data_IF_339255286094
#
_entry.id   IF_339255286094
#
_cell.length_a   1.000
_cell.length_b   1.000
_cell.length_c   1.000
_cell.angle_alpha   90.00
_cell.angle_beta   90.00
_cell.angle_gamma   90.00
#
_symmetry.space_group_name_H-M   'P 1'
#
loop_
_entity.id
_entity.type
_entity.pdbx_description
1 polymer ?
#
# COMPACT_ATOMS: atom_id res chain seq x y z
N UNK A 1 0.57 -10.24 4.34
CA UNK A 1 0.11 -12.09 3.94
C UNK A 1 -0.18 -11.86 2.58
N UNK A 2 0.13 -11.05 1.45
CA UNK A 2 -0.42 -10.65 0.27
C UNK A 2 -0.32 -11.74 -0.79
N UNK A 3 1.25 -12.52 -0.47
CA UNK A 3 2.22 -13.08 -1.76
C UNK A 3 1.50 -14.44 -1.71
N UNK A 4 1.54 -14.96 -0.26
CA UNK A 4 0.62 -16.66 -0.48
C UNK A 4 -0.51 -16.77 -0.87
N UNK A 5 -1.41 -15.67 -0.76
CA UNK A 5 -2.69 -15.84 -1.39
C UNK A 5 -2.24 -15.79 -2.97
N UNK A 6 -1.99 -14.90 -3.14
CA UNK A 6 -1.57 -15.13 -4.69
C UNK A 6 -0.80 -16.16 -5.52
N UNK A 7 -0.27 -16.97 -4.75
CA UNK A 7 0.71 -17.97 -5.07
C UNK A 7 -0.10 -19.51 -5.27
N UNK A 8 -1.41 -19.54 -4.30
CA UNK A 8 -2.47 -20.37 -4.10
C UNK A 8 -3.50 -19.63 -5.06
N UNK A 9 -3.67 -18.70 -5.14
CA UNK A 9 -4.78 -18.42 -6.46
C UNK A 9 -3.98 -18.92 -7.64
N UNK A 10 -2.81 -18.68 -8.14
CA UNK A 10 -2.12 -18.86 -9.73
C UNK A 10 -1.90 -20.21 -9.46
N UNK A 11 -1.29 -21.30 -8.59
CA UNK A 11 -1.42 -22.70 -8.43
C UNK A 11 -2.74 -23.47 -8.87
N UNK A 12 -3.64 -22.74 -8.34
CA UNK A 12 -5.28 -23.55 -8.50
C UNK A 12 -5.94 -22.93 -9.59
N UNK A 13 -5.80 -21.62 -10.51
CA UNK A 13 -6.06 -21.09 -11.60
C UNK A 13 -5.52 -22.10 -12.76
N UNK A 14 -4.30 -22.42 -12.84
CA UNK A 14 -3.55 -22.98 -14.26
C UNK A 14 -2.98 -23.91 -14.15
N UNK A 15 -3.45 -24.71 -15.18
CA UNK A 15 -2.79 -26.56 -15.27
C UNK A 15 -1.21 -26.31 -15.25
N UNK A 16 -0.62 -24.92 -16.54
CA UNK A 16 0.79 -24.73 -15.96
C UNK A 16 0.96 -23.34 -15.87
N UNK A 17 1.31 -23.20 -14.15
CA UNK A 17 1.30 -21.67 -13.37
C UNK A 17 2.44 -20.75 -14.30
N UNK A 18 2.47 -19.39 -14.56
CA UNK A 18 3.80 -18.62 -15.27
C UNK A 18 5.12 -19.05 -13.92
N UNK A 19 5.57 -18.00 -14.78
CA UNK A 19 6.76 -17.85 -13.47
C UNK A 19 6.34 -16.48 -12.70
N UNK A 20 6.19 -16.71 -11.68
CA UNK A 20 6.29 -15.34 -10.76
C UNK A 20 7.81 -14.86 -10.36
N UNK A 21 7.96 -13.58 -10.56
CA UNK A 21 8.97 -12.94 -10.31
C UNK A 21 8.42 -11.57 -9.49
N UNK A 22 9.16 -11.48 -7.76
CA UNK A 22 8.64 -10.94 -7.03
C UNK A 22 9.53 -9.73 -6.44
N UNK A 23 9.89 -8.30 -7.28
CA UNK A 23 10.43 -7.24 -6.71
C UNK A 23 9.89 -6.58 -5.39
N UNK A 24 10.57 -6.32 -4.57
CA UNK A 24 10.17 -5.83 -3.30
C UNK A 24 11.69 -4.33 -3.01
N UNK A 25 11.08 -3.29 -3.02
CA UNK A 25 11.45 -2.25 -1.81
C UNK A 25 11.77 -2.28 -0.58
N UNK A 26 13.05 -2.32 -0.59
CA UNK A 26 13.38 -2.58 0.93
C UNK A 26 14.31 -1.56 1.19
N UNK A 27 14.36 -0.48 2.39
CA UNK A 27 15.32 0.22 2.83
C UNK A 27 16.28 -0.28 3.35
N UNK A 28 17.75 -0.11 3.01
CA UNK A 28 18.88 -0.54 3.63
C UNK A 28 18.87 0.22 4.80
N UNK A 29 18.32 0.86 5.65
CA UNK A 29 18.67 1.50 7.01
C UNK A 29 17.69 0.72 7.98
N UNK A 30 17.55 0.44 9.08
CA UNK A 30 16.62 -0.11 9.68
C UNK A 30 15.82 1.18 10.76
N UNK A 31 15.28 2.09 9.87
CA UNK A 31 14.88 2.71 10.59
C UNK A 31 13.57 2.10 11.70
N UNK A 32 13.69 2.45 12.80
CA UNK A 32 13.40 1.60 13.98
C UNK A 32 11.45 1.86 13.66
N UNK A 33 10.88 1.68 12.62
CA UNK A 33 9.32 2.30 12.30
C UNK A 33 8.32 0.67 12.85
N UNK A 34 7.81 1.06 13.57
CA UNK A 34 6.93 -0.29 14.06
C UNK A 34 5.92 -0.97 12.86
N UNK A 35 5.50 -1.87 12.79
CA UNK A 35 6.04 -3.47 13.13
C UNK A 35 7.27 -3.44 12.52
N UNK A 36 8.42 -3.72 13.16
CA UNK A 36 9.82 -3.97 13.06
C UNK A 36 9.07 -5.61 12.55
N UNK A 37 9.48 -6.01 11.31
CA UNK A 37 9.83 -7.38 10.95
C UNK A 37 10.97 -8.13 12.08
N UNK A 38 10.22 -9.11 12.69
CA UNK A 38 11.61 -10.53 12.94
C UNK A 38 12.12 -11.34 11.84
N UNK A 39 12.27 -10.64 10.84
CA UNK A 39 12.66 -11.61 10.11
C UNK A 39 13.50 -10.49 8.90
N UNK A 40 14.18 -10.91 8.28
CA UNK A 40 15.34 -10.13 7.13
C UNK A 40 14.28 -10.19 5.85
N UNK A 41 14.10 -9.32 4.95
CA UNK A 41 13.32 -9.83 2.78
C UNK A 41 14.09 -10.70 2.83
N UNK A 42 15.26 -11.34 2.66
CA UNK A 42 15.95 -12.21 2.36
C UNK A 42 15.57 -13.57 2.71
N UNK A 43 15.55 -13.79 3.90
CA UNK A 43 14.60 -15.02 4.87
C UNK A 43 13.08 -14.79 3.94
N UNK A 44 12.04 -13.79 4.26
CA UNK A 44 11.09 -13.67 3.81
C UNK A 44 10.91 -14.53 2.07
N UNK A 45 11.89 -13.82 1.25
CA UNK A 45 11.80 -14.53 -0.32
C UNK A 45 12.35 -15.93 0.10
N UNK A 46 13.18 -16.36 0.94
CA UNK A 46 13.57 -17.77 0.60
C UNK A 46 12.05 -18.80 1.07
N UNK A 47 11.50 -18.31 2.06
CA UNK A 47 10.06 -18.55 2.74
C UNK A 47 9.08 -18.94 1.52
N UNK A 48 8.96 -17.29 0.99
CA UNK A 48 7.94 -17.50 -0.15
C UNK A 48 8.47 -18.49 -1.36
N UNK A 49 9.69 -18.51 -2.20
CA UNK A 49 10.04 -18.91 -2.86
C UNK A 49 9.79 -20.87 -2.16
N UNK A 50 10.38 -21.20 -1.50
CA UNK A 50 10.07 -22.44 -1.17
C UNK A 50 8.54 -23.05 -1.08
N UNK A 51 7.42 -21.82 -0.58
CA UNK A 51 5.73 -22.23 -0.31
C UNK A 51 5.85 -21.75 -1.47
N UNK A 52 5.68 -21.11 -2.63
CA UNK A 52 5.62 -20.85 -4.74
C UNK A 52 6.15 -22.68 -5.01
N UNK A 53 7.20 -23.13 -4.10
CA UNK A 53 7.69 -24.49 -5.24
C UNK A 53 6.52 -25.55 -4.66
N UNK A 54 6.11 -25.57 -3.49
CA UNK A 54 5.09 -26.43 -3.00
C UNK A 54 4.05 -26.57 -3.70
N UNK A 55 3.29 -25.76 -3.88
CA UNK A 55 2.59 -25.37 -4.65
C UNK A 55 2.45 -25.31 -6.16
N UNK A 56 3.65 -26.28 -6.59
CA UNK A 56 4.29 -26.42 -8.08
C UNK A 56 4.69 -25.01 -9.25
N UNK A 57 4.30 -24.18 -8.05
CA UNK A 57 4.39 -22.46 -8.91
C UNK A 57 6.23 -22.28 -9.17
N UNK A 58 6.54 -21.51 -10.14
CA UNK A 58 7.78 -21.21 -9.87
C UNK A 58 8.35 -19.83 -9.54
N UNK A 59 9.26 -19.45 -9.05
CA UNK A 59 8.90 -18.22 -8.37
C UNK A 59 10.54 -17.07 -8.25
N UNK A 60 10.62 -15.79 -8.42
CA UNK A 60 12.03 -15.83 -8.21
C UNK A 60 11.41 -14.34 -7.25
N UNK A 61 12.55 -14.08 -6.05
CA UNK A 61 12.38 -13.14 -5.45
C UNK A 61 13.45 -11.99 -5.45
N UNK A 62 13.62 -10.87 -5.44
CA UNK A 62 14.58 -9.74 -5.42
C UNK A 62 13.90 -8.14 -4.51
N UNK A 63 15.24 -8.16 -4.11
CA UNK A 63 15.08 -7.08 -3.09
C UNK A 63 15.74 -5.71 -3.82
N UNK A 64 14.84 -4.97 -3.83
CA UNK A 64 15.88 -3.64 -4.46
C UNK A 64 15.93 -2.22 -2.78
N UNK A 65 17.51 -2.40 -2.57
CA UNK A 65 17.87 -1.43 -1.50
C UNK A 65 17.31 0.30 -2.09
N UNK A 66 15.92 0.35 -2.10
CA UNK A 66 15.05 1.79 -2.24
C UNK A 66 13.85 2.23 -1.03
N UNK A 67 13.76 3.79 -0.72
CA UNK A 67 12.85 4.00 -0.17
C UNK A 67 11.95 4.90 -0.52
N UNK A 68 11.11 5.73 0.31
CA UNK A 68 9.68 6.73 -0.38
C UNK A 68 11.09 7.93 -0.41
N UNK A 69 12.42 8.08 0.56
CA UNK A 69 12.81 9.61 0.61
C UNK A 69 13.44 9.61 -0.70
N UNK A 70 13.46 9.29 -1.40
CA UNK A 70 14.34 9.30 -2.79
C UNK A 70 13.01 9.09 -4.21
N UNK A 71 11.78 8.76 -3.98
CA UNK A 71 10.28 8.31 -4.98
C UNK A 71 11.01 6.95 -5.04
N UNK A 72 11.65 5.93 -4.79
CA UNK A 72 11.97 4.54 -5.50
C UNK A 72 12.95 4.52 -6.65
N UNK A 73 13.85 5.63 -6.56
CA UNK A 73 14.25 5.84 -7.75
C UNK A 73 14.94 4.47 -8.22
N UNK A 74 15.63 4.47 -7.38
CA UNK A 74 16.64 2.65 -7.66
C UNK A 74 15.72 1.31 -7.79
N UNK A 75 14.68 1.43 -7.72
CA UNK A 75 13.44 0.26 -8.05
C UNK A 75 13.31 0.57 -9.45
N UNK A 76 12.86 1.88 -9.56
CA UNK A 76 12.06 2.43 -11.27
C UNK A 76 13.59 2.40 -12.16
N UNK A 77 14.68 2.46 -11.62
CA UNK A 77 15.82 2.49 -13.16
C UNK A 77 15.95 0.55 -13.16
N UNK A 78 15.68 -0.10 -12.08
CA UNK A 78 16.37 -1.53 -12.30
C UNK A 78 14.94 -2.31 -12.50
N UNK A 79 14.05 -1.86 -12.81
CA UNK A 79 12.50 -2.29 -13.69
C UNK A 79 12.75 -2.00 -14.98
N UNK A 80 12.63 -0.42 -14.96
CA UNK A 80 13.28 -0.02 -16.51
C UNK A 80 14.07 -0.39 -17.67
N UNK A 81 15.57 -1.05 -16.96
CA UNK A 81 16.04 -2.03 -17.93
C UNK A 81 15.82 -3.20 -17.46
N UNK A 82 14.96 -3.71 -16.42
CA UNK A 82 14.25 -5.22 -16.85
C UNK A 82 13.36 -5.46 -17.78
N UNK A 83 12.28 -4.21 -17.75
CA UNK A 83 11.13 -3.95 -18.89
C UNK A 83 11.63 -4.32 -20.68
N UNK A 84 13.35 -3.63 -20.27
CA UNK A 84 14.05 -3.45 -21.56
C UNK A 84 14.21 -4.91 -22.29
N UNK A 85 14.58 -5.71 -21.40
CA UNK A 85 15.10 -7.27 -21.84
C UNK A 85 14.13 -8.28 -21.39
N UNK A 86 12.94 -8.17 -21.37
CA UNK A 86 11.97 -9.26 -20.83
C UNK A 86 10.80 -8.62 -21.16
N UNK A 87 9.97 -9.07 -22.33
CA UNK A 87 8.36 -8.44 -22.44
C UNK A 87 7.73 -9.63 -21.26
N UNK A 88 7.65 -9.25 -19.99
CA UNK A 88 6.52 -9.61 -19.33
C UNK A 88 5.57 -8.82 -18.70
N UNK A 89 4.71 -9.32 -18.09
CA UNK A 89 2.98 -8.43 -17.52
C UNK A 89 3.80 -7.62 -16.28
N UNK A 90 3.96 -6.32 -16.14
CA UNK A 90 4.39 -5.57 -14.96
C UNK A 90 3.11 -5.85 -14.53
N UNK A 91 2.90 -5.79 -12.92
CA UNK A 91 2.12 -5.29 -12.15
C UNK A 91 2.86 -5.02 -10.91
N UNK A 92 2.36 -3.52 -10.75
CA UNK A 92 2.53 -2.56 -9.57
C UNK A 92 1.49 -2.35 -8.53
N UNK A 93 1.98 -2.99 -7.27
CA UNK A 93 1.48 -3.00 -5.83
C UNK A 93 1.46 -1.84 -5.14
N UNK A 94 1.02 -0.94 -5.05
CA UNK A 94 1.59 0.42 -3.86
C UNK A 94 0.39 0.24 -2.81
N UNK A 95 0.79 -0.41 -1.48
CA UNK A 95 0.21 -1.09 -0.75
C UNK A 95 0.93 -0.07 0.94
N UNK A 96 -0.23 0.95 1.09
CA UNK A 96 0.47 1.45 2.34
C UNK A 96 1.56 2.12 2.09
N UNK A 97 2.30 2.71 1.31
CA UNK A 97 3.82 2.98 1.15
C UNK A 97 3.61 4.70 0.46
N UNK A 98 2.75 4.75 -0.37
CA UNK A 98 2.55 6.43 -1.12
C UNK A 98 2.83 7.48 -0.02
N UNK A 99 2.02 7.49 0.51
CA UNK A 99 1.72 8.38 1.80
C UNK A 99 3.11 8.78 2.39
N UNK A 100 4.43 8.00 2.63
CA UNK A 100 5.37 8.49 2.74
C UNK A 100 6.26 9.09 1.96
N UNK A 101 6.01 9.45 0.90
CA UNK A 101 6.61 10.09 -0.26
C UNK A 101 6.36 11.52 -0.01
N UNK A 102 7.23 12.32 -0.17
CA UNK A 102 7.26 13.59 0.56
C UNK A 102 5.43 14.34 -0.83
N UNK A 103 4.80 15.13 0.50
CA UNK A 103 3.81 15.82 -0.50
C UNK A 103 4.67 17.56 -0.80
N UNK A 104 3.65 17.82 -1.33
CA UNK A 104 4.08 19.19 -1.89
C UNK A 104 4.17 20.39 -1.33
N UNK A 105 4.02 20.45 -0.02
CA UNK A 105 4.82 21.04 1.37
C UNK A 105 6.35 21.43 1.08
N UNK A 106 7.48 20.84 0.10
CA UNK A 106 8.71 20.82 0.03
C UNK A 106 8.58 20.61 -1.93
N UNK A 107 7.56 21.45 -2.30
CA UNK A 107 7.52 21.17 -4.03
C UNK A 107 7.56 23.31 -4.08
N UNK A 108 8.78 23.48 -5.19
CA UNK A 108 8.75 24.76 -5.40
C UNK A 108 7.59 24.95 -7.07
N UNK A 109 7.77 26.23 -7.09
CA UNK A 109 7.16 26.61 -8.34
C UNK A 109 7.42 25.81 -9.50
N UNK A 110 9.14 25.52 -9.58
CA UNK A 110 9.73 25.15 -10.45
C UNK A 110 9.78 23.37 -10.81
N UNK A 111 9.30 22.67 -9.36
CA UNK A 111 8.97 21.24 -9.62
C UNK A 111 7.68 20.78 -9.33
N UNK A 112 7.77 19.26 -10.24
CA UNK A 112 6.46 18.50 -10.14
C UNK A 112 6.67 18.10 -8.62
N UNK A 113 5.11 17.44 -7.88
CA UNK A 113 5.03 16.72 -6.77
C UNK A 113 6.44 15.37 -6.72
N UNK A 114 6.73 15.25 -5.87
CA UNK A 114 7.75 13.93 -5.80
C UNK A 114 6.54 12.79 -6.01
N UNK A 115 5.48 12.51 -5.47
CA UNK A 115 4.61 11.65 -5.84
C UNK A 115 3.90 11.99 -7.43
N UNK A 116 3.88 12.66 -7.96
CA UNK A 116 3.37 12.97 -9.30
C UNK A 116 5.02 12.91 -10.09
N UNK A 117 5.89 12.66 -9.44
CA UNK A 117 7.64 12.32 -10.41
C UNK A 117 7.13 10.94 -10.06
N UNK A 118 6.96 10.56 -9.17
CA UNK A 118 6.62 9.15 -8.71
C UNK A 118 5.81 7.84 -9.70
N UNK A 119 4.28 8.91 -10.17
CA UNK A 119 3.73 8.25 -10.34
C UNK A 119 3.78 8.76 -12.32
N UNK A 120 4.21 9.56 -12.67
CA UNK A 120 5.16 9.87 -14.36
C UNK A 120 5.99 8.56 -14.60
N UNK A 121 6.66 8.05 -13.40
CA UNK A 121 7.77 7.39 -13.62
C UNK A 121 7.07 6.03 -13.85
N UNK A 122 6.39 5.25 -13.27
CA UNK A 122 6.03 3.79 -13.18
C UNK A 122 5.01 4.38 -14.51
N UNK A 123 4.35 5.19 -14.67
CA UNK A 123 4.13 5.25 -16.11
C UNK A 123 4.29 5.11 -16.96
N UNK A 124 5.52 5.28 -17.42
CA UNK A 124 7.14 5.25 -18.16
C UNK A 124 7.42 3.86 -18.19
N UNK A 125 7.03 2.90 -17.23
CA UNK A 125 7.55 1.67 -17.66
C UNK A 125 6.38 0.56 -18.16
N UNK A 126 5.29 1.31 -18.55
CA UNK A 126 3.98 1.04 -19.33
C UNK A 126 3.60 -0.36 -18.78
N UNK A 127 2.92 -0.23 -17.23
CA UNK A 127 2.43 -1.34 -16.60
C UNK A 127 1.37 -2.08 -16.91
N UNK A 128 1.26 -3.12 -17.19
CA UNK A 128 -0.08 -4.00 -17.17
C UNK A 128 -1.30 -4.00 -16.26
N UNK A 129 -0.61 -3.36 -15.12
CA UNK A 129 -2.26 -2.79 -13.93
C UNK A 129 -1.07 -2.51 -12.81
N UNK A 130 -1.55 -1.15 -12.29
CA UNK A 130 -1.30 -0.44 -11.08
C UNK A 130 -2.15 -0.92 -10.15
N UNK A 131 -2.08 -1.15 -8.81
CA UNK A 131 -3.15 -1.30 -7.64
C UNK A 131 -2.30 -0.02 -6.71
N UNK A 132 -3.38 0.45 -6.09
CA UNK A 132 -3.46 1.47 -4.55
C UNK A 132 -3.91 1.36 -3.55
N UNK A 133 -3.53 0.83 -2.86
CA UNK A 133 -3.69 0.82 -1.25
C UNK A 133 -4.06 1.80 -0.43
N UNK A 134 -4.26 2.70 -0.07
CA UNK A 134 -3.87 3.19 1.16
C UNK A 134 -4.97 3.87 1.94
N UNK A 135 -4.65 4.94 3.09
CA UNK A 135 -5.84 5.34 3.90
C UNK A 135 -6.36 6.45 3.13
N UNK A 136 -7.72 5.98 3.47
CA UNK A 136 -8.84 7.45 3.44
C UNK A 136 -8.93 8.69 4.19
N UNK A 137 -7.43 9.02 4.53
CA UNK A 137 -7.62 10.22 5.40
C UNK A 137 -6.51 11.45 5.21
N UNK A 138 -7.33 12.87 5.18
CA UNK A 138 -6.07 13.88 4.95
C UNK A 138 -5.00 14.15 6.08
N UNK A 139 -4.15 13.84 5.84
CA UNK A 139 -3.03 14.62 7.03
C UNK A 139 -1.82 15.24 6.17
N UNK A 140 -2.08 15.87 5.01
CA UNK A 140 -1.47 16.98 4.06
C UNK A 140 -0.97 17.95 4.85
N UNK A 141 -2.57 18.76 5.32
CA UNK A 141 -2.57 20.04 5.88
C UNK A 141 -1.33 20.93 6.70
N UNK A 142 -0.90 21.85 6.20
CA UNK A 142 0.25 22.67 6.80
C UNK A 142 -0.12 23.34 8.21
N UNK A 143 -1.24 23.19 8.27
CA UNK A 143 -2.09 23.92 9.67
C UNK A 143 -2.27 22.80 10.48
N UNK A 144 -1.15 22.85 11.75
CA UNK A 144 -1.44 22.28 13.26
C UNK A 144 -2.83 21.64 13.58
N UNK A 145 -3.78 22.55 13.45
CA UNK A 145 -5.50 22.75 13.61
C UNK A 145 -6.20 21.88 13.25
N UNK A 146 -6.02 22.45 11.77
CA UNK A 146 -6.23 21.29 10.58
C UNK A 146 -6.21 19.70 10.88
N UNK A 147 -4.65 19.55 11.22
CA UNK A 147 -4.16 18.29 11.08
C UNK A 147 -4.69 17.27 12.20
N UNK A 148 -4.62 18.33 13.36
CA UNK A 148 -5.14 17.63 14.57
C UNK A 148 -6.59 17.13 14.70
N UNK A 149 -7.35 18.13 13.80
CA UNK A 149 -8.85 17.50 13.81
C UNK A 149 -9.06 16.00 13.19
N UNK A 150 -8.23 16.09 11.91
CA UNK A 150 -8.35 15.07 10.75
C UNK A 150 -7.46 13.94 11.60
N UNK A 151 -6.82 13.89 12.27
CA UNK A 151 -6.13 12.91 12.90
C UNK A 151 -7.03 12.43 14.11
N UNK A 152 -7.61 13.37 14.87
CA UNK A 152 -9.06 12.99 15.88
C UNK A 152 -9.58 12.52 14.89
N UNK A 153 -9.92 12.72 13.85
CA UNK A 153 -11.56 11.93 13.36
C UNK A 153 -10.84 10.68 12.66
N UNK A 154 -10.07 10.32 12.51
CA UNK A 154 -9.27 9.14 12.07
C UNK A 154 -8.63 8.24 13.16
N UNK A 155 -7.98 8.36 13.69
CA UNK A 155 -6.85 7.40 14.73
C UNK A 155 -7.70 6.94 15.79
N UNK A 156 -9.18 7.17 16.11
CA UNK A 156 -10.01 6.29 16.79
C UNK A 156 -10.27 5.22 16.12
N UNK A 157 -10.23 4.89 14.88
CA UNK A 157 -10.53 3.91 14.32
C UNK A 157 -10.25 2.85 14.90
N UNK A 158 -8.69 3.05 14.21
CA UNK A 158 -7.93 1.48 14.87
C UNK A 158 -7.91 1.28 15.74
N UNK A 159 -8.18 2.18 16.85
CA UNK A 159 -8.22 1.66 18.62
C UNK A 159 -9.34 1.07 19.01
N UNK A 160 -10.14 1.49 18.40
CA UNK A 160 -11.99 0.92 18.57
C UNK A 160 -12.28 -0.35 17.65
N UNK A 161 -11.61 -0.57 16.45
CA UNK A 161 -11.41 -1.63 15.62
C UNK A 161 -10.49 -2.58 16.50
N UNK A 162 -8.95 -2.49 17.34
CA UNK A 162 -8.41 -3.18 18.19
C UNK A 162 -9.11 -3.67 19.45
N UNK A 163 -9.76 -2.96 19.67
CA UNK A 163 -10.94 -3.19 20.99
C UNK A 163 -11.41 -4.42 20.48
N UNK A 164 -12.25 -4.37 19.70
CA UNK A 164 -13.28 -5.13 19.31
C UNK A 164 -12.65 -6.33 18.95
N UNK A 165 -11.19 -6.51 18.12
CA UNK A 165 -10.45 -7.86 17.75
C UNK A 165 -9.99 -8.88 18.96
N UNK A 166 -9.22 -7.95 19.33
CA UNK A 166 -8.04 -8.28 20.03
C UNK A 166 -8.20 -8.44 21.62
N UNK A 167 -8.04 -9.29 22.22
CA UNK A 167 -8.26 -9.23 23.99
C UNK A 167 -7.22 -8.42 24.64
N UNK A 168 -8.14 -7.44 25.93
CA UNK A 168 -7.75 -6.60 26.46
C UNK A 168 -6.19 -6.73 27.18
N UNK A 169 -6.10 -8.18 27.34
CA UNK A 169 -5.26 -8.17 28.76
C UNK A 169 -4.63 -9.43 27.78
N UNK A 170 -3.05 -8.66 27.99
CA UNK A 170 -1.79 -9.53 27.77
C UNK A 170 -1.57 -9.67 25.91
N UNK A 171 -2.44 -9.29 25.48
CA UNK A 171 -1.86 -9.17 23.55
C UNK A 171 -0.78 -8.52 23.25
N UNK A 172 0.26 -9.19 22.79
CA UNK A 172 1.57 -8.74 22.43
C UNK A 172 0.77 -8.01 21.02
N UNK A 173 0.19 -9.04 20.01
CA UNK A 173 -0.24 -8.59 19.04
C UNK A 173 -1.05 -6.72 19.27
N UNK A 174 -1.49 -6.59 20.12
CA UNK A 174 -2.26 -5.52 20.32
C UNK A 174 -1.35 -4.36 21.01
N UNK A 175 -0.40 -4.70 21.56
CA UNK A 175 0.90 -3.76 22.40
C UNK A 175 1.58 -3.15 20.83
N UNK A 176 1.91 -4.26 20.17
CA UNK A 176 2.82 -4.22 18.96
C UNK A 176 1.68 -2.29 18.03
N UNK A 177 0.33 -3.33 17.83
CA UNK A 177 -0.38 -2.12 16.77
C UNK A 177 -0.41 -0.92 17.36
N UNK A 178 -1.01 -1.05 18.77
CA UNK A 178 -1.07 0.61 19.63
C UNK A 178 0.05 1.30 19.04
N UNK A 179 1.57 0.85 19.77
CA UNK A 179 2.86 1.34 19.54
C UNK A 179 3.09 2.19 18.15
N UNK A 180 2.47 0.93 16.81
CA UNK A 180 2.69 1.61 15.61
C UNK A 180 1.34 3.17 15.32
N UNK A 181 0.25 2.74 15.82
CA UNK A 181 -0.71 4.21 15.99
C UNK A 181 -0.28 5.51 16.45
N UNK A 182 0.62 5.33 17.61
CA UNK A 182 0.94 5.81 18.45
C UNK A 182 1.92 6.81 18.00
N UNK A 183 3.22 5.80 17.70
CA UNK A 183 4.24 6.42 16.87
C UNK A 183 3.63 7.47 15.52
N UNK A 184 2.40 6.83 14.53
CA UNK A 184 1.96 7.74 13.80
C UNK A 184 1.48 8.97 14.21
N UNK A 185 0.48 8.91 15.18
CA UNK A 185 0.30 9.79 15.72
C UNK A 185 0.91 10.95 16.58
N UNK A 186 2.27 10.88 17.13
CA UNK A 186 3.52 11.98 16.85
C UNK A 186 3.85 12.05 15.65
N UNK A 187 4.23 11.59 14.73
CA UNK A 187 4.79 11.60 13.78
C UNK A 187 4.04 13.01 13.05
N UNK A 188 2.34 12.87 12.58
CA UNK A 188 1.77 14.02 12.45
C UNK A 188 1.52 15.30 13.06
N UNK A 189 1.35 15.16 14.54
CA UNK A 189 1.27 15.91 15.28
C UNK A 189 2.76 17.34 15.65
N UNK A 190 3.52 16.42 16.34
CA UNK A 190 4.47 16.99 16.85
C UNK A 190 5.86 17.15 16.11
N UNK A 191 6.26 16.13 14.89
CA UNK A 191 7.16 16.52 13.82
C UNK A 191 6.49 17.66 12.50
N UNK A 192 7.97 17.94 11.76
CA UNK A 192 7.33 19.07 10.96
C UNK A 192 8.51 19.02 9.90
N UNK A 193 8.30 19.09 8.45
CA UNK A 193 9.43 19.43 7.26
C UNK A 193 9.84 18.05 7.18
N UNK A 194 11.33 17.38 7.03
CA UNK A 194 11.32 16.29 6.35
C UNK A 194 11.30 15.30 7.18
N UNK A 195 10.90 15.62 9.13
CA UNK A 195 10.94 14.62 9.87
C UNK A 195 9.35 14.10 9.90
N UNK A 196 8.10 14.96 9.17
CA UNK A 196 6.96 14.26 9.58
C UNK A 196 6.86 13.07 7.65
N UNK A 197 6.97 12.44 8.30
CA UNK A 197 6.69 11.49 7.71
C UNK A 197 5.03 10.86 6.99
N UNK A 198 3.94 10.80 7.83
CA UNK A 198 2.83 10.20 8.26
C UNK A 198 2.20 11.32 7.37
N UNK A 199 2.03 11.59 6.03
CA UNK A 199 1.55 12.22 4.83
C UNK A 199 0.24 11.34 4.22
N UNK A 200 -0.51 10.98 5.08
CA UNK A 200 -1.87 9.99 3.80
C UNK A 200 -2.53 11.66 3.25
N UNK A 201 -3.37 11.10 1.96
CA UNK A 201 -4.41 12.02 1.21
C UNK A 201 -5.43 10.94 1.19
N UNK A 202 -6.42 11.54 1.10
CA UNK A 202 -7.56 10.70 1.24
C UNK A 202 -7.73 10.53 -0.58
N UNK A 203 -9.05 9.31 -0.39
CA UNK A 203 -8.95 8.71 -1.49
C UNK A 203 -9.03 9.18 -3.47
N UNK A 204 -10.01 10.86 -3.00
CA UNK A 204 -9.97 11.71 -4.07
C UNK A 204 -8.30 12.52 -4.75
N UNK A 205 -8.01 12.60 -4.02
CA UNK A 205 -6.89 13.37 -4.73
C UNK A 205 -5.46 11.88 -4.89
N UNK A 206 -5.34 11.17 -4.88
CA UNK A 206 -4.82 9.68 -5.34
C UNK A 206 -5.23 9.56 -6.83
N UNK A 207 -6.85 9.64 -6.73
CA UNK A 207 -7.39 9.24 -8.21
C UNK A 207 -7.09 10.34 -8.92
N UNK A 208 -7.16 11.69 -8.77
CA UNK A 208 -7.26 12.59 -9.01
C UNK A 208 -5.61 12.43 -10.21
N UNK A 209 -4.64 12.61 -9.19
CA UNK A 209 -2.45 12.20 -9.23
C UNK A 209 -2.88 11.14 -10.43
N UNK A 210 -3.23 9.93 -10.37
CA UNK A 210 -3.26 8.96 -11.50
C UNK A 210 -4.01 9.37 -12.32
N UNK A 211 -5.34 10.02 -12.79
CA UNK A 211 -5.61 10.65 -13.89
C UNK A 211 -4.69 11.72 -14.06
N UNK A 212 -4.19 12.67 -13.80
CA UNK A 212 -3.04 13.90 -14.32
C UNK A 212 -1.59 12.68 -14.53
N UNK A 213 -1.59 11.50 -14.38
CA UNK A 213 -0.16 11.03 -14.44
C UNK A 213 -0.96 9.90 -16.14
N UNK A 214 -1.67 10.63 -16.48
CA UNK A 214 -2.18 9.41 -17.66
C UNK A 214 -2.24 7.78 -17.32
N UNK A 215 -3.41 7.46 -16.07
CA UNK A 215 -3.82 6.28 -15.87
C UNK A 215 -5.06 6.53 -16.24
N UNK A 216 -6.33 5.18 -16.38
CA UNK A 216 -7.18 5.59 -16.47
C UNK A 216 -7.61 3.82 -15.69
N UNK A 217 -8.91 4.23 -14.96
CA UNK A 217 -9.41 3.44 -13.86
C UNK A 217 -9.68 2.03 -14.54
N UNK A 218 -9.47 0.95 -13.62
CA UNK A 218 -9.70 -0.15 -13.99
C UNK A 218 -10.86 -0.92 -12.80
N UNK A 219 -12.14 -1.21 -13.32
CA UNK A 219 -12.92 -1.77 -12.42
C UNK A 219 -12.56 -3.41 -11.81
N UNK A 220 -12.96 -3.69 -10.19
CA UNK A 220 -12.42 -4.92 -9.86
C UNK A 220 -13.44 -5.97 -10.33
N UNK A 221 -13.38 -6.88 -10.72
CA UNK A 221 -14.18 -7.82 -10.98
C UNK A 221 -15.34 -8.39 -9.72
N UNK A 222 -16.66 -8.82 -10.37
CA UNK A 222 -17.35 -8.89 -9.60
C UNK A 222 -17.49 -10.21 -8.79
N UNK A 223 -16.64 -10.87 -9.13
CA UNK A 223 -16.19 -11.93 -8.26
C UNK A 223 -15.12 -11.39 -7.00
N UNK A 224 -14.79 -10.99 -7.35
CA UNK A 224 -13.53 -10.59 -6.45
C UNK A 224 -13.85 -9.86 -5.28
N UNK A 225 -15.13 -8.56 -5.67
CA UNK A 225 -15.93 -7.57 -5.08
C UNK A 225 -16.45 -9.05 -3.89
N UNK A 226 -17.63 -9.81 -4.21
CA UNK A 226 -17.85 -11.09 -3.74
C UNK A 226 -17.51 -11.65 -2.75
N UNK A 227 -16.19 -12.36 -3.09
CA UNK A 227 -15.06 -12.79 -2.46
C UNK A 227 -14.67 -11.86 -1.13
N UNK A 228 -14.23 -10.66 -1.05
CA UNK A 228 -13.76 -9.46 -0.34
C UNK A 228 -15.30 -9.22 0.87
N UNK A 229 -16.61 -9.24 0.31
CA UNK A 229 -17.77 -9.28 0.74
C UNK A 229 -17.83 -10.35 1.89
N UNK A 230 -17.42 -11.77 1.11
CA UNK A 230 -17.58 -13.05 1.84
C UNK A 230 -16.69 -12.85 3.31
N UNK A 231 -15.50 -12.61 2.90
CA UNK A 231 -14.19 -12.95 4.05
C UNK A 231 -14.82 -11.61 5.11
N UNK A 232 -15.57 -10.58 4.62
CA UNK A 232 -15.47 -9.32 5.22
C UNK A 232 -16.68 -10.00 6.43
N UNK A 233 -17.90 -10.48 6.18
CA UNK A 233 -19.08 -10.75 6.57
C UNK A 233 -18.78 -12.28 7.44
N UNK A 234 -17.95 -13.01 7.53
CA UNK A 234 -17.01 -13.92 8.15
C UNK A 234 -16.16 -13.29 9.48
N UNK A 235 -16.03 -12.38 9.37
CA UNK A 235 -15.08 -11.75 10.25
C UNK A 235 -15.53 -10.28 11.35
N UNK A 236 -16.25 -9.50 11.20
CA UNK A 236 -17.28 -8.58 11.77
C UNK A 236 -18.77 -8.75 11.98
N UNK A 237 -18.31 -7.97 13.33
CA UNK A 237 -19.96 -7.04 13.60
C UNK A 237 -18.62 -5.39 13.51
N UNK A 238 -18.95 -4.66 12.37
CA UNK A 238 -18.66 -3.03 12.61
C UNK A 238 -17.46 -3.01 10.68
N UNK A 239 -16.77 -4.13 10.35
CA UNK A 239 -16.16 -3.60 8.88
C UNK A 239 -17.14 -3.79 7.81
N UNK A 240 -17.11 -3.17 6.74
CA UNK A 240 -17.98 -2.95 5.64
C UNK A 240 -17.68 -2.81 4.69
N UNK A 241 -17.92 -2.79 3.72
CA UNK A 241 -17.29 -2.08 2.69
C UNK A 241 -18.08 -1.61 1.08
N UNK A 242 -17.33 -0.57 0.90
CA UNK A 242 -18.39 0.46 -0.04
C UNK A 242 -17.60 0.21 -1.20
N UNK A 243 -18.59 0.50 -2.36
CA UNK A 243 -18.34 0.61 -3.98
C UNK A 243 -18.86 2.13 -3.71
N UNK A 244 -17.89 2.63 -4.08
CA UNK A 244 -18.10 4.02 -5.02
C UNK A 244 -18.02 4.25 -5.94
N UNK A 245 -17.82 5.67 -6.47
CA UNK A 245 -17.88 5.57 -8.22
C UNK A 245 -16.47 4.75 -8.87
N UNK A 246 -17.03 4.74 -10.46
CA UNK A 246 -15.59 4.07 -10.74
C UNK A 246 -15.10 2.50 -10.53
N UNK A 247 -16.55 1.77 -9.45
CA UNK A 247 -15.97 0.57 -9.20
C UNK A 247 -14.94 0.31 -7.90
N UNK A 248 -14.43 1.62 -7.27
CA UNK A 248 -13.63 1.90 -6.58
C UNK A 248 -13.81 1.29 -4.91
N UNK A 249 -13.49 0.44 -4.25
CA UNK A 249 -13.27 -0.36 -2.89
C UNK A 249 -12.81 -0.03 -1.74
N UNK A 250 -13.83 0.29 -0.82
CA UNK A 250 -13.71 1.26 0.66
C UNK A 250 -13.71 1.01 1.77
N UNK A 251 -12.70 0.09 1.92
CA UNK A 251 -12.99 -0.37 3.68
C UNK A 251 -13.44 1.05 4.18
N UNK A 252 -14.38 0.08 4.91
CA UNK A 252 -15.50 0.81 6.29
C UNK A 252 -15.15 0.31 8.14
N UNK A 253 -15.02 1.01 8.66
CA UNK A 253 -15.42 0.38 9.93
C UNK A 253 -16.47 1.43 10.71
N UNK A 254 -17.71 0.63 11.11
CA UNK A 254 -19.01 1.20 11.83
C UNK A 254 -18.93 2.39 10.81
N UNK A 255 -19.65 2.04 9.74
CA UNK A 255 -19.47 3.21 8.35
C UNK A 255 -18.45 4.38 8.25
N UNK A 256 -17.68 4.66 8.67
CA UNK A 256 -16.67 5.33 8.51
C UNK A 256 -15.68 5.07 7.51
N UNK A 257 -14.90 5.61 6.49
CA UNK A 257 -13.39 5.39 5.67
C UNK A 257 -12.45 5.06 6.54
N UNK A 258 -11.65 4.13 6.07
CA UNK A 258 -10.71 4.18 6.35
C UNK A 258 -9.47 3.78 5.73
N UNK A 259 -9.96 2.23 4.96
CA UNK A 259 -8.60 2.53 3.43
C UNK A 259 -9.78 2.23 1.90
N UNK A 260 -8.84 2.72 0.68
CA UNK A 260 -9.47 2.68 -0.35
C UNK A 260 -8.38 1.70 -1.16
N UNK A 261 -9.07 0.96 -1.72
CA UNK A 261 -7.95 0.08 -3.28
C UNK A 261 -8.88 0.36 -4.38
N UNK A 262 -7.38 1.28 -5.53
CA UNK A 262 -8.06 1.52 -6.98
C UNK A 262 -7.16 0.52 -7.69
N UNK A 263 -7.64 0.08 -8.59
CA UNK A 263 -6.87 -0.56 -9.86
C UNK A 263 -6.40 0.36 -11.34
N UNK A 264 -5.91 0.62 -11.78
CA UNK A 264 -5.75 1.41 -12.66
C UNK A 264 -4.75 0.70 -14.02
N UNK A 265 -4.60 1.09 -15.22
CA UNK A 265 -4.18 0.81 -16.78
C UNK A 265 -3.26 2.14 -17.11
N UNK A 266 -2.18 2.06 -18.10
CA UNK A 266 -1.93 3.17 -18.65
C UNK A 266 -3.39 3.10 -19.70
N UNK A 267 -3.30 4.78 -19.72
CA UNK A 267 -4.66 5.64 -20.58
C UNK A 267 -3.76 5.75 -22.41
#
# INVERSE_FOLDING_TARGET
MQIPTLIDAVASRFESPPLIKLTVAAPTDSSLRPPVLDLSYEELGSKLVNFARSRNVAMEFRVIPSTHSDGFSTLIDHLRIHHLLYPEALVINCHMMLHYIEDESTATIASPSPRDAFLKSIRSLEPTVVVVVDEDVELTAGNLVCRLRSAFNYFWIPFDAVDAFLPAAGSKQRQWYEAEVCWRIENVIAQEGMQRVERAEGKARWVQRMRNAAFREAAFGEDCVAEVRGMLGEHAAGWGLKKEEEDQLVLTWKGHNVVFATAWVPA
#
